data_IF_413879823877
#
_entry.id   IF_413879823877
#
_cell.length_a   1.000
_cell.length_b   1.000
_cell.length_c   1.000
_cell.angle_alpha   90.00
_cell.angle_beta   90.00
_cell.angle_gamma   90.00
#
_symmetry.space_group_name_H-M   'P 1'
#
loop_
_entity.id
_entity.type
_entity.pdbx_description
1 polymer ?
#
# COMPACT_ATOMS: atom_id res chain seq x y z
N UNK A 1 -14.10 -0.93 -2.36
CA UNK A 1 -12.61 -0.24 -2.47
C UNK A 1 -11.97 0.48 -1.46
N UNK A 2 -10.77 0.31 -0.97
CA UNK A 2 -10.33 0.33 0.48
C UNK A 2 -10.81 1.03 1.35
N UNK A 3 -11.62 2.64 0.71
CA UNK A 3 -12.24 3.70 1.55
C UNK A 3 -13.45 2.88 2.16
N UNK A 4 -13.92 1.40 2.11
CA UNK A 4 -14.63 1.46 2.97
C UNK A 4 -14.60 0.27 3.89
N UNK A 5 -13.12 -0.27 3.83
CA UNK A 5 -12.98 -1.45 4.90
C UNK A 5 -12.35 -0.33 6.41
N UNK A 6 -13.04 -1.40 7.12
CA UNK A 6 -13.19 -0.52 8.46
C UNK A 6 -11.03 -1.73 8.94
N UNK A 7 -10.53 -0.48 9.23
CA UNK A 7 -8.96 -0.07 9.75
C UNK A 7 -8.93 -0.23 11.13
N UNK A 8 -8.72 -1.61 11.31
CA UNK A 8 -8.43 -1.56 12.33
C UNK A 8 -6.63 -1.13 13.18
N UNK A 9 -6.59 -0.25 13.64
CA UNK A 9 -5.40 0.74 13.55
C UNK A 9 -4.59 -0.08 14.81
N UNK A 10 -3.03 0.24 14.75
CA UNK A 10 -2.59 -0.31 15.89
C UNK A 10 -1.83 0.77 16.14
N UNK A 11 -2.59 1.37 17.61
CA UNK A 11 -1.89 2.24 17.90
C UNK A 11 -0.74 2.50 18.35
N UNK A 12 0.06 1.37 19.08
CA UNK A 12 1.47 1.64 19.48
C UNK A 12 2.14 1.55 17.77
N UNK A 13 2.20 0.68 17.19
CA UNK A 13 2.45 0.99 15.79
C UNK A 13 2.89 2.15 15.43
N UNK A 14 1.40 2.62 15.37
CA UNK A 14 1.34 3.98 14.73
C UNK A 14 2.07 4.96 15.35
N UNK A 15 2.35 5.09 16.90
CA UNK A 15 2.72 6.05 17.83
C UNK A 15 3.98 5.78 17.49
N UNK A 16 4.94 4.43 17.21
CA UNK A 16 6.08 4.29 16.74
C UNK A 16 6.48 5.63 15.49
N UNK A 17 5.55 5.05 14.88
CA UNK A 17 5.75 5.77 13.13
C UNK A 17 5.81 7.19 13.33
N UNK A 18 4.76 7.74 14.36
CA UNK A 18 4.78 8.99 14.39
C UNK A 18 6.60 9.70 15.21
N UNK A 19 6.87 8.73 16.20
CA UNK A 19 8.03 9.54 16.74
C UNK A 19 8.85 9.40 15.16
N UNK A 20 9.04 8.42 14.68
CA UNK A 20 10.22 8.37 13.45
C UNK A 20 10.00 9.40 12.72
N UNK A 21 9.11 9.59 12.22
CA UNK A 21 8.94 10.95 11.40
C UNK A 21 9.35 11.95 12.30
N UNK A 22 8.65 12.61 13.45
CA UNK A 22 9.45 14.00 14.26
C UNK A 22 10.87 13.59 14.31
N UNK A 23 11.60 12.79 14.72
CA UNK A 23 12.79 12.14 14.85
C UNK A 23 13.59 13.03 13.41
N UNK A 24 13.22 12.10 11.75
CA UNK A 24 13.79 12.49 10.98
C UNK A 24 13.35 14.11 10.55
N UNK A 25 12.21 14.33 10.83
CA UNK A 25 12.32 15.58 10.11
C UNK A 25 11.76 16.84 11.48
N UNK A 26 13.19 17.15 11.78
CA UNK A 26 13.31 18.36 13.03
C UNK A 26 12.88 19.29 12.69
N UNK A 27 12.17 19.83 11.47
CA UNK A 27 11.76 21.18 11.59
C UNK A 27 9.96 20.70 11.22
N UNK A 28 9.44 19.55 11.65
CA UNK A 28 8.25 19.96 11.58
C UNK A 28 7.73 20.03 13.21
N UNK A 29 6.85 20.62 13.22
CA UNK A 29 6.28 21.30 14.57
C UNK A 29 5.60 19.84 15.47
N UNK A 30 5.66 18.98 16.56
CA UNK A 30 4.88 18.32 17.44
C UNK A 30 3.97 19.24 18.24
N UNK A 31 2.71 18.92 17.46
CA UNK A 31 1.02 19.36 17.27
C UNK A 31 0.23 18.22 16.72
N UNK A 32 -0.75 18.32 17.91
CA UNK A 32 -2.09 17.79 17.47
C UNK A 32 -2.33 17.51 15.69
N UNK A 33 -2.57 18.55 15.23
CA UNK A 33 -2.55 18.82 13.89
C UNK A 33 -1.77 18.09 12.83
N UNK A 34 -0.52 18.08 13.44
CA UNK A 34 0.74 16.98 12.94
C UNK A 34 0.42 15.63 12.72
N UNK A 35 0.01 15.53 14.03
CA UNK A 35 0.09 13.88 14.38
C UNK A 35 -1.03 13.11 13.56
N UNK A 36 -2.45 14.03 13.60
CA UNK A 36 -3.45 13.40 13.25
C UNK A 36 -3.16 13.15 11.77
N UNK A 37 -2.23 14.16 10.94
CA UNK A 37 -1.89 14.20 9.73
C UNK A 37 -1.46 13.16 9.83
N UNK A 38 0.06 12.52 10.34
CA UNK A 38 0.49 11.33 10.14
C UNK A 38 0.08 10.28 10.39
N UNK A 39 -1.00 10.36 10.95
CA UNK A 39 -1.60 9.28 11.17
C UNK A 39 -2.55 8.59 10.23
N UNK A 40 -3.34 9.32 9.73
CA UNK A 40 -3.77 9.57 8.64
C UNK A 40 -2.95 9.01 7.21
N UNK A 41 -1.78 9.74 7.03
CA UNK A 41 -0.92 8.97 5.61
C UNK A 41 -0.59 7.74 5.93
N UNK A 42 -0.35 7.43 7.27
CA UNK A 42 0.06 5.72 7.48
C UNK A 42 -0.87 5.18 7.41
N UNK A 43 -2.52 5.38 7.67
CA UNK A 43 -3.42 4.79 7.59
C UNK A 43 -3.75 4.41 5.93
N UNK A 44 -3.85 5.50 5.43
CA UNK A 44 -3.59 5.18 3.85
C UNK A 44 -2.91 4.49 3.49
N UNK A 45 -1.25 4.25 3.92
CA UNK A 45 -0.27 3.40 3.13
C UNK A 45 -0.58 1.74 3.54
N UNK A 46 -1.07 1.66 4.80
CA UNK A 46 -1.26 0.22 5.13
C UNK A 46 -2.47 -0.61 4.14
N UNK A 47 -3.34 0.51 3.51
CA UNK A 47 -4.55 -0.32 3.16
C UNK A 47 -4.25 0.03 1.31
N UNK A 48 -3.30 0.79 1.31
CA UNK A 48 -3.17 0.91 -0.47
C UNK A 48 -1.73 0.81 -1.02
N UNK A 49 -0.98 0.70 -0.28
CA UNK A 49 0.44 0.21 -0.53
C UNK A 49 0.97 -1.30 -0.60
N UNK A 50 1.72 -1.43 -1.79
CA UNK A 50 2.45 -2.55 -1.67
C UNK A 50 3.86 -3.13 -1.55
N UNK A 51 3.95 -4.66 -1.01
CA UNK A 51 5.47 -5.16 -0.87
C UNK A 51 5.71 -5.08 -1.57
N UNK A 52 6.96 -4.51 -1.96
CA UNK A 52 7.94 -4.73 -2.98
C UNK A 52 9.30 -5.69 -2.45
N UNK A 53 9.10 -7.03 -3.36
CA UNK A 53 10.12 -7.94 -3.56
C UNK A 53 11.18 -7.34 -4.13
N UNK A 54 12.38 -8.38 -3.78
CA UNK A 54 13.40 -8.27 -4.43
C UNK A 54 13.37 -10.06 -5.54
N UNK A 55 14.70 -9.65 -6.26
CA UNK A 55 15.03 -11.20 -6.99
C UNK A 55 15.03 -12.03 -5.86
N UNK A 56 15.48 -12.20 -4.74
CA UNK A 56 15.37 -13.49 -4.02
C UNK A 56 13.73 -13.82 -3.24
N UNK A 57 12.72 -13.14 -3.69
CA UNK A 57 11.39 -12.60 -3.31
C UNK A 57 11.39 -12.09 -1.88
N UNK A 58 12.11 -11.30 -1.32
CA UNK A 58 12.10 -11.00 0.15
C UNK A 58 11.71 -9.78 -0.33
N UNK A 59 11.07 -9.17 1.04
CA UNK A 59 10.75 -7.85 0.83
C UNK A 59 11.48 -6.97 1.06
N UNK A 60 12.02 -5.83 0.17
CA UNK A 60 12.46 -5.08 -0.02
C UNK A 60 12.06 -3.81 0.77
N UNK A 61 10.75 -3.31 -0.03
CA UNK A 61 9.70 -2.74 0.90
C UNK A 61 8.82 -2.19 0.62
N UNK A 62 8.31 -1.08 0.71
CA UNK A 62 7.07 -0.74 0.65
C UNK A 62 6.43 0.76 -0.31
N UNK A 63 5.78 0.55 -1.52
CA UNK A 63 5.83 1.51 -2.43
C UNK A 63 3.96 1.33 -2.59
N UNK A 64 3.71 2.83 -2.89
CA UNK A 64 1.99 3.50 -3.17
C UNK A 64 2.16 3.61 -4.60
N UNK A 65 1.91 2.44 -5.53
CA UNK A 65 1.22 2.43 -6.88
C UNK A 65 0.05 3.39 -7.32
N UNK A 66 -0.28 4.45 -7.95
CA UNK A 66 -1.61 4.37 -8.50
C UNK A 66 -1.37 4.80 -9.91
N UNK A 67 -2.42 4.22 -10.95
CA UNK A 67 -3.62 3.47 -10.29
C UNK A 67 -3.90 2.40 -9.51
N UNK A 68 -2.67 1.63 -9.74
CA UNK A 68 -2.62 0.18 -9.08
C UNK A 68 -3.24 0.00 -7.96
N UNK A 69 -3.30 1.00 -7.23
CA UNK A 69 -3.92 0.58 -5.54
C UNK A 69 -5.45 0.87 -5.46
N UNK A 70 -6.15 1.00 -6.99
CA UNK A 70 -7.51 0.68 -7.06
C UNK A 70 -8.01 -0.14 -8.02
N UNK A 71 -7.40 -1.24 -7.98
CA UNK A 71 -7.67 -2.19 -8.45
C UNK A 71 -8.39 -2.98 -7.17
N UNK A 72 -9.19 -3.58 -7.76
CA UNK A 72 -9.79 -4.52 -6.81
C UNK A 72 -9.43 -6.08 -6.37
N UNK A 73 -9.53 -6.69 -5.10
CA UNK A 73 -9.38 -7.94 -5.07
C UNK A 73 -10.25 -8.91 -5.38
N UNK A 74 -9.28 -9.95 -5.81
CA UNK A 74 -10.33 -10.82 -6.12
C UNK A 74 -9.34 -12.27 -5.87
N UNK A 75 -9.85 -13.70 -5.25
CA UNK A 75 -9.53 -14.62 -5.14
C UNK A 75 -9.30 -15.44 -6.29
N UNK A 76 -9.72 -15.34 -6.77
CA UNK A 76 -9.47 -15.55 -8.55
C UNK A 76 -8.88 -14.32 -9.37
N UNK A 77 -7.69 -13.79 -9.55
CA UNK A 77 -7.41 -12.87 -10.19
C UNK A 77 -7.21 -13.02 -11.78
N UNK A 78 -7.28 -11.85 -12.30
CA UNK A 78 -7.20 -12.18 -13.97
C UNK A 78 -5.10 -11.20 -14.02
N UNK A 79 -5.18 -10.75 -12.96
CA UNK A 79 -3.73 -10.18 -13.30
C UNK A 79 -2.87 -10.50 -12.10
N UNK A 80 -1.57 -10.01 -12.18
CA UNK A 80 -0.55 -9.93 -11.21
C UNK A 80 -0.01 -9.09 -11.08
N UNK A 81 0.64 -8.28 -9.96
CA UNK A 81 1.20 -7.41 -9.86
C UNK A 81 2.99 -7.80 -9.89
N UNK A 82 4.11 -7.24 -10.25
CA UNK A 82 5.19 -7.51 -9.93
C UNK A 82 5.92 -6.44 -10.52
N UNK A 83 7.65 -6.79 -10.29
CA UNK A 83 8.15 -5.56 -10.07
C UNK A 83 9.69 -5.98 -10.27
N UNK A 84 9.88 -4.88 -10.86
CA UNK A 84 11.72 -4.59 -11.28
C UNK A 84 11.88 -3.46 -10.66
N UNK A 85 12.84 -4.03 -9.56
CA UNK A 85 13.32 -2.65 -8.49
C UNK A 85 12.33 -1.77 -8.33
N UNK A 86 11.89 -0.69 -8.52
CA UNK A 86 10.95 0.30 -7.93
C UNK A 86 9.53 0.09 -8.94
N UNK A 87 9.72 -0.59 -9.90
CA UNK A 87 8.82 -0.39 -11.50
C UNK A 87 7.63 -1.45 -11.22
N UNK A 88 6.26 -1.27 -10.98
CA UNK A 88 5.61 -2.58 -10.55
C UNK A 88 4.78 -2.28 -12.13
N UNK A 89 4.77 -3.93 -12.63
CA UNK A 89 4.13 -4.20 -13.59
C UNK A 89 3.11 -5.04 -13.19
N UNK A 90 1.48 -4.78 -14.28
CA UNK A 90 0.23 -5.66 -14.06
C UNK A 90 0.33 -6.14 -15.09
N UNK A 91 0.32 -8.08 -14.83
CA UNK A 91 0.78 -8.81 -16.12
C UNK A 91 -0.61 -9.26 -16.00
N UNK A 92 -1.41 -9.72 -17.32
CA UNK A 92 -2.27 -10.35 -17.18
C UNK A 92 -1.93 -12.02 -17.19
N UNK A 93 -2.70 -12.46 -16.37
CA UNK A 93 -1.87 -14.27 -16.22
C UNK A 93 -2.99 -14.88 -16.83
N UNK A 94 -4.64 -14.48 -17.59
CA UNK A 94 -5.33 -15.22 -18.23
C UNK A 94 -6.01 -14.60 -19.40
N UNK A 95 -6.79 -15.23 -20.21
CA UNK A 95 -7.80 -14.05 -20.90
C UNK A 95 -8.54 -13.14 -20.43
N UNK A 96 -8.53 -12.11 -20.64
CA UNK A 96 -9.53 -11.11 -20.83
C UNK A 96 -9.92 -10.27 -21.53
N UNK A 97 -11.82 -10.49 -21.22
CA UNK A 97 -12.16 -9.97 -22.47
C UNK A 97 -12.51 -8.24 -21.94
N UNK A 98 -12.87 -7.42 -23.49
CA UNK A 98 -13.23 -6.21 -23.47
C UNK A 98 -14.32 -5.92 -22.47
N UNK A 99 -14.31 -4.99 -21.60
CA UNK A 99 -14.79 -4.78 -20.27
C UNK A 99 -14.75 -5.23 -19.19
N UNK A 100 -14.35 -6.25 -19.15
CA UNK A 100 -14.05 -7.15 -17.53
C UNK A 100 -12.67 -6.10 -16.97
N UNK A 101 -13.70 -6.31 -15.28
CA UNK A 101 -13.04 -5.34 -14.52
C UNK A 101 -11.62 -6.24 -14.25
N UNK A 102 -10.14 -5.70 -14.24
CA UNK A 102 -9.00 -6.12 -14.12
C UNK A 102 -8.72 -5.92 -12.43
N UNK A 103 -8.18 -7.28 -11.99
CA UNK A 103 -8.37 -7.87 -10.53
C UNK A 103 -7.28 -8.18 -10.18
N UNK A 104 -6.94 -8.12 -8.89
CA UNK A 104 -5.85 -9.13 -8.37
C UNK A 104 -5.70 -9.28 -7.27
N UNK A 105 -5.00 -10.03 -6.25
CA UNK A 105 -4.94 -10.48 -5.21
C UNK A 105 -4.27 -9.37 -4.28
N UNK A 106 -5.06 -9.36 -2.88
CA UNK A 106 -4.38 -8.91 -2.29
C UNK A 106 -3.31 -9.49 -1.17
N UNK A 107 -3.64 -10.83 -1.04
CA UNK A 107 -2.92 -11.91 0.02
C UNK A 107 -2.66 -12.86 -1.49
N UNK A 108 -1.23 -13.82 -0.92
CA UNK A 108 -0.48 -13.63 -1.47
C UNK A 108 -1.01 -15.31 -1.91
#
# INVERSE_FOLDING_TARGET
MAANLAIEIDHNKLTTYSMVVFLRCPNLDINIENVKLILHIFSILEVNAFGISDKTLLRAGTGLYSPTNLFNHSCRPNCVAVFRGRKQFIVPIRKIDPGEELTISYTD
#
